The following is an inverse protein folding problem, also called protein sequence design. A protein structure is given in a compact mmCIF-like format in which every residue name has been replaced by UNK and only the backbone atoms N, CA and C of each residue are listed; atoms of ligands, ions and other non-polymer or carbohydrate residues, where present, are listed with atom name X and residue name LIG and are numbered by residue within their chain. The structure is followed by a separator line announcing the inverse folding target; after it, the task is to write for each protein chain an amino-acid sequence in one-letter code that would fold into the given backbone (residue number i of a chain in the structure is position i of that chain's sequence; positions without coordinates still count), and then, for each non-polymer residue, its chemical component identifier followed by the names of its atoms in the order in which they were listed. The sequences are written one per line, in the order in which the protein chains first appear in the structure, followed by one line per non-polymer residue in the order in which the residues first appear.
data_IF_871128998844
#
_entry.id   IF_871128998844
#
_cell.length_a   1.000
_cell.length_b   1.000
_cell.length_c   1.000
_cell.angle_alpha   90.00
_cell.angle_beta   90.00
_cell.angle_gamma   90.00
#
_symmetry.space_group_name_H-M   'P 1'
#
loop_
_entity.id
_entity.type
_entity.pdbx_description
1 polymer ?
#
# COMPACT_ATOMS: atom_id res chain seq x y z
N UNK A 1 5.72 -19.62 7.31
CA UNK A 1 4.94 -19.56 6.38
C UNK A 1 5.11 -18.09 6.10
N UNK A 2 5.34 -17.46 4.64
CA UNK A 2 4.41 -15.98 4.36
C UNK A 2 3.49 -16.31 4.34
N UNK A 3 2.10 -16.00 4.73
CA UNK A 3 0.79 -16.11 4.43
C UNK A 3 0.58 -14.89 2.91
N UNK A 4 0.07 -15.33 2.12
CA UNK A 4 -0.33 -14.93 0.93
C UNK A 4 -0.65 -13.25 1.06
N UNK A 5 0.05 -12.74 1.01
CA UNK A 5 0.08 -10.96 1.25
C UNK A 5 -0.15 -10.75 0.00
N UNK A 6 -1.43 -9.85 0.30
CA UNK A 6 -2.31 -8.86 -0.78
C UNK A 6 -1.61 -7.71 -0.74
N UNK A 7 -2.01 -6.48 -1.42
CA UNK A 7 -1.49 -5.26 -1.53
C UNK A 7 -2.70 -4.28 -2.35
N UNK A 8 -3.05 -3.63 -1.17
CA UNK A 8 -4.48 -2.73 -1.20
C UNK A 8 -4.16 -1.26 -1.60
N UNK A 9 -4.82 -0.18 -2.32
CA UNK A 9 -4.99 1.59 -2.03
C UNK A 9 -5.98 1.56 -1.16
N UNK A 10 -5.80 2.62 -0.58
CA UNK A 10 -6.55 3.20 0.46
C UNK A 10 -6.94 4.36 0.68
N UNK A 11 -8.42 4.75 0.50
CA UNK A 11 -8.49 6.10 -0.17
C UNK A 11 -7.89 6.69 -1.43
N UNK A 12 -6.61 7.01 -1.39
CA UNK A 12 -6.09 7.31 -2.86
C UNK A 12 -5.10 5.67 -3.30
N UNK A 13 -5.38 6.05 -4.75
CA UNK A 13 -4.34 5.11 -5.83
C UNK A 13 -2.78 5.04 -5.18
N UNK A 14 -2.75 6.14 -4.13
CA UNK A 14 -1.26 6.42 -4.22
C UNK A 14 -1.28 6.32 -3.16
N UNK A 15 -2.17 5.82 -1.55
CA UNK A 15 -1.96 5.19 -0.56
C UNK A 15 -1.75 3.82 -0.24
N UNK A 16 -0.77 2.55 -0.56
CA UNK A 16 -1.09 1.82 -1.24
C UNK A 16 -0.06 0.93 0.13
N UNK A 17 -1.10 -0.05 1.03
CA UNK A 17 -0.40 -0.93 1.91
C UNK A 17 -0.23 -2.22 1.93
N UNK A 18 0.44 -3.13 2.33
CA UNK A 18 0.12 -4.18 2.47
C UNK A 18 -0.10 -5.35 3.74
N UNK A 19 -1.11 -6.27 3.59
CA UNK A 19 -1.48 -6.90 4.51
C UNK A 19 -1.63 -8.36 4.16
N UNK A 20 -2.41 -8.91 4.97
CA UNK A 20 -3.06 -10.25 4.69
C UNK A 20 -5.07 -10.07 4.14
N UNK A 21 -5.48 -8.76 5.01
CA UNK A 21 -6.65 -8.58 4.79
C UNK A 21 -7.18 -6.74 4.66
N UNK A 22 -7.94 -6.44 4.34
CA UNK A 22 -8.00 -4.76 3.98
C UNK A 22 -8.24 -4.24 5.80
N UNK A 23 -9.21 -5.11 6.48
CA UNK A 23 -9.71 -5.22 7.69
C UNK A 23 -8.40 -4.80 8.58
N UNK A 24 -7.45 -5.47 8.65
CA UNK A 24 -6.11 -5.69 9.22
C UNK A 24 -5.26 -4.60 8.54
N UNK A 25 -4.89 -3.81 7.21
CA UNK A 25 -4.69 -2.74 7.16
C UNK A 25 -5.37 -1.96 7.78
N UNK A 26 -6.55 -1.49 7.90
CA UNK A 26 -7.62 -0.80 8.33
C UNK A 26 -7.38 -0.04 9.79
N UNK A 27 -7.44 -1.12 10.58
CA UNK A 27 -7.13 -1.82 11.91
C UNK A 27 -5.89 -0.85 12.40
N UNK A 28 -5.15 -0.83 11.86
CA UNK A 28 -3.52 -0.62 11.70
C UNK A 28 -3.36 1.02 11.30
N UNK A 29 -4.18 1.52 10.43
CA UNK A 29 -3.91 2.80 10.00
C UNK A 29 -4.99 3.47 10.10
N UNK A 30 -6.42 3.37 9.99
CA UNK A 30 -7.28 3.75 9.71
C UNK A 30 -8.29 3.55 10.57
N UNK A 31 -8.20 2.91 11.96
CA UNK A 31 -8.96 2.85 12.86
C UNK A 31 -10.45 3.78 13.64
N UNK A 32 -10.17 4.82 12.99
CA UNK A 32 -11.41 5.34 13.21
C UNK A 32 -12.24 5.73 11.97
N UNK A 33 -11.72 5.23 10.77
CA UNK A 33 -12.27 5.61 9.34
C UNK A 33 -12.70 4.07 8.84
N UNK A 34 -12.49 3.28 9.43
CA UNK A 34 -12.48 1.76 9.06
C UNK A 34 -14.19 1.26 8.37
N UNK A 35 -14.86 1.60 9.47
CA UNK A 35 -16.14 1.46 8.68
C UNK A 35 -16.90 2.11 7.48
N UNK A 36 -16.07 3.67 7.36
CA UNK A 36 -16.51 4.17 6.23
C UNK A 36 -16.34 4.32 4.80
N UNK A 37 -14.56 3.90 5.30
CA UNK A 37 -13.95 3.10 4.04
C UNK A 37 -14.22 1.62 3.23
N UNK A 38 -14.51 0.76 4.75
CA UNK A 38 -15.32 -0.14 4.36
C UNK A 38 -16.55 0.09 3.49
N UNK A 39 -17.56 0.89 4.29
CA UNK A 39 -19.09 1.09 3.57
C UNK A 39 -18.48 1.80 2.67
N UNK A 40 -18.22 2.23 1.90
CA UNK A 40 -17.74 3.20 0.78
C UNK A 40 -16.77 2.64 0.24
N UNK A 41 -16.39 1.71 -0.21
CA UNK A 41 -15.85 0.99 -1.16
C UNK A 41 -14.00 2.28 -1.12
N UNK A 42 -13.79 2.46 -0.47
CA UNK A 42 -12.75 4.10 -0.67
C UNK A 42 -10.92 2.81 -0.41
N UNK A 43 -11.31 1.76 -1.01
CA UNK A 43 -10.84 0.92 -1.23
C UNK A 43 -10.16 0.21 -2.27
N UNK A 44 -8.89 -0.83 -3.16
CA UNK A 44 -9.32 -1.46 -3.94
C UNK A 44 -8.24 -2.50 -3.95
N UNK A 45 -7.91 -3.74 -4.16
CA UNK A 45 -6.63 -4.54 -4.87
C UNK A 45 -5.66 -3.66 -5.81
N UNK A 46 -4.53 -3.79 -5.50
CA UNK A 46 -3.28 -3.26 -6.41
C UNK A 46 -2.57 -4.22 -7.46
N UNK A 47 -2.25 -4.44 -8.36
CA UNK A 47 -1.50 -5.33 -9.49
C UNK A 47 -0.24 -5.36 -8.98
N UNK A 48 0.57 -6.17 -8.55
CA UNK A 48 2.07 -6.72 -8.45
C UNK A 48 3.05 -5.80 -9.70
N UNK A 49 2.47 -5.79 -10.36
CA UNK A 49 3.41 -5.33 -11.68
C UNK A 49 3.23 -3.98 -12.52
N UNK A 50 2.37 -3.45 -11.49
CA UNK A 50 1.32 -1.84 -11.74
C UNK A 50 3.35 -1.09 -11.20
N UNK A 51 3.84 -0.23 -12.05
CA UNK A 51 4.92 0.56 -11.60
C UNK A 51 4.81 2.02 -11.53
N UNK A 52 5.50 2.48 -10.42
CA UNK A 52 5.54 3.85 -9.61
C UNK A 52 6.79 4.46 -9.66
N UNK A 53 6.92 5.33 -10.32
CA UNK A 53 7.84 6.43 -10.11
C UNK A 53 8.25 7.24 -8.68
N UNK A 54 9.45 6.31 -7.82
CA UNK A 54 9.23 6.56 -6.69
C UNK A 54 10.70 7.64 -6.26
N UNK A 55 10.54 8.54 -5.67
CA UNK A 55 12.00 9.87 -5.47
C UNK A 55 11.91 8.85 -4.07
N UNK A 56 13.95 8.50 -3.80
CA UNK A 56 14.62 8.10 -3.00
C UNK A 56 14.54 9.58 -1.80
N UNK A 57 14.75 10.34 -2.31
CA UNK A 57 14.93 12.18 -1.83
C UNK A 57 14.45 13.18 -2.73
N UNK A 58 14.26 14.24 -1.65
CA UNK A 58 14.11 15.55 -2.37
C UNK A 58 15.24 15.43 -3.38
N UNK A 59 15.44 16.06 -4.76
CA UNK A 59 16.22 16.18 -6.16
C UNK A 59 16.70 14.94 -6.31
N UNK A 60 16.35 13.68 -6.07
CA UNK A 60 16.56 12.76 -6.68
C UNK A 60 16.08 12.47 -7.74
N UNK A 61 16.82 11.41 -8.89
CA UNK A 61 16.24 11.08 -10.14
C UNK A 61 15.13 10.22 -9.72
N UNK A 62 13.69 10.06 -10.38
CA UNK A 62 12.68 9.26 -9.45
C UNK A 62 13.60 7.38 -10.36
N UNK A 63 13.04 6.81 -9.38
CA UNK A 63 13.41 5.32 -10.38
C UNK A 63 12.09 4.64 -9.97
N UNK A 64 11.62 4.11 -11.79
CA UNK A 64 10.89 3.22 -11.70
C UNK A 64 10.64 1.67 -10.75
N UNK A 65 9.67 1.60 -10.15
CA UNK A 65 9.62 0.07 -8.97
C UNK A 65 8.45 -0.41 -9.41
N UNK A 66 8.32 -1.57 -9.79
CA UNK A 66 7.24 -2.44 -9.13
C UNK A 66 6.84 -2.58 -7.82
N UNK A 67 5.31 -2.77 -7.47
CA UNK A 67 4.65 -2.92 -6.15
C UNK A 67 5.08 -4.18 -5.46
N UNK A 68 5.74 -5.19 -6.47
CA UNK A 68 5.95 -6.23 -6.09
C UNK A 68 7.68 -6.45 -5.74
N UNK A 69 8.42 -5.39 -5.80
CA UNK A 69 9.94 -4.79 -5.58
C UNK A 69 10.04 -4.33 -4.03
N UNK A 70 8.27 -3.20 -4.23
CA UNK A 70 8.83 -2.31 -2.98
C UNK A 70 8.06 -3.73 -1.79
N UNK A 71 6.99 -4.63 -2.02
CA UNK A 71 6.74 -5.62 -0.99
C UNK A 71 7.71 -6.33 -0.36
N UNK A 72 8.84 -7.04 -1.61
CA UNK A 72 9.85 -7.74 -1.16
C UNK A 72 10.62 -7.49 -0.53
N UNK A 73 11.28 -5.63 -0.03
CA UNK A 73 11.46 -4.76 0.75
C UNK A 73 11.22 -5.22 2.20
N UNK A 74 9.83 -5.36 1.72
CA UNK A 74 8.90 -5.26 3.42
C UNK A 74 9.39 -6.41 4.62
N UNK A 75 9.61 -6.48 5.66
CA UNK A 75 9.63 -7.63 6.39
C UNK A 75 8.78 -7.92 7.79
N UNK A 76 7.76 -6.65 8.15
CA UNK A 76 6.70 -6.84 8.82
C UNK A 76 5.65 -6.29 8.12
N UNK A 77 4.78 -7.02 8.58
CA UNK A 77 3.05 -6.64 8.22
C UNK A 77 1.82 -6.43 8.97
N UNK A 78 0.65 -5.97 9.11
CA UNK A 78 0.77 -5.13 7.80
C UNK A 78 1.40 -3.77 7.90
N UNK A 79 1.65 -3.24 6.72
CA UNK A 79 2.80 -1.94 6.26
C UNK A 79 2.54 -1.11 4.92
N UNK A 80 2.82 0.01 5.25
CA UNK A 80 2.63 0.91 4.32
C UNK A 80 3.94 0.82 2.91
N UNK A 81 3.27 0.31 2.26
CA UNK A 81 3.72 -0.09 0.81
C UNK A 81 4.82 1.54 0.30
N UNK A 82 3.75 2.17 0.02
CA UNK A 82 4.10 2.93 -1.15
C UNK A 82 3.04 4.89 -0.13
N UNK A 83 3.73 5.63 -0.01
CA UNK A 83 2.77 7.12 -0.12
C UNK A 83 3.60 7.97 -1.00
N UNK A 84 2.55 8.46 -1.92
CA UNK A 84 3.32 9.29 -2.53
C UNK A 84 2.56 11.05 -2.66
N UNK A 85 3.11 11.87 -2.25
CA UNK A 85 2.07 13.13 -1.79
C UNK A 85 3.04 13.90 -3.04
N UNK A 86 2.60 14.25 -4.08
CA UNK A 86 2.61 15.22 -5.09
C UNK A 86 3.45 16.68 -4.95
#
# INVERSE_FOLDING_TARGET
MRGMQKVFWVLEETEIYAGRTIEEILHKFYPKEEKEILSDNLYGTVDLNQKYAIKADIGSIAIEKRIKELLDEIVVFPDLVLSLYS
#
